data_IF_646496564074
#
_entry.id   IF_646496564074
#
_cell.length_a   1.000
_cell.length_b   1.000
_cell.length_c   1.000
_cell.angle_alpha   90.00
_cell.angle_beta   90.00
_cell.angle_gamma   90.00
#
_symmetry.space_group_name_H-M   'P 1'
#
loop_
_entity.id
_entity.type
_entity.pdbx_description
1 polymer ?
#
# COMPACT_ATOMS: atom_id res chain seq x y z
N UNK A 1 -23.87 1.83 12.76
CA UNK A 1 -22.25 2.49 11.91
C UNK A 1 -22.53 2.00 10.55
N UNK A 2 -22.46 3.55 10.18
CA UNK A 2 -22.31 3.36 8.82
C UNK A 2 -20.68 3.17 8.10
N UNK A 3 -20.29 1.95 7.55
CA UNK A 3 -19.28 2.25 7.23
C UNK A 3 -18.74 2.11 5.51
N UNK A 4 -18.35 2.84 5.47
CA UNK A 4 -18.37 3.32 3.78
C UNK A 4 -16.34 2.96 3.33
N UNK A 5 -16.69 2.36 1.93
CA UNK A 5 -15.30 1.77 1.60
C UNK A 5 -14.76 2.81 0.42
N UNK A 6 -13.61 3.08 0.42
CA UNK A 6 -13.08 3.86 -0.54
C UNK A 6 -12.08 2.93 -1.14
N UNK A 7 -11.35 3.08 -3.01
CA UNK A 7 -10.94 2.33 -3.40
C UNK A 7 -10.17 3.14 -3.81
N UNK A 8 -8.53 3.08 -3.92
CA UNK A 8 -7.11 4.00 -4.46
C UNK A 8 -6.76 2.86 -5.26
N UNK A 9 -6.92 2.87 -6.90
CA UNK A 9 -6.22 2.21 -7.34
C UNK A 9 -4.70 2.10 -7.61
N UNK A 10 -4.32 1.08 -8.13
CA UNK A 10 -2.77 1.60 -8.76
C UNK A 10 -2.75 2.54 -9.60
N UNK A 11 -1.52 3.03 -9.82
CA UNK A 11 -1.09 4.09 -10.78
C UNK A 11 -1.32 3.33 -11.94
N UNK A 12 -1.68 3.37 -13.03
CA UNK A 12 -1.68 2.33 -14.07
C UNK A 12 -0.39 3.36 -15.37
N UNK A 13 -0.12 4.70 -14.86
CA UNK A 13 0.62 5.44 -15.67
C UNK A 13 2.18 5.13 -15.56
N UNK A 14 2.84 4.14 -14.50
CA UNK A 14 3.68 3.42 -13.77
C UNK A 14 3.82 2.18 -14.04
N UNK A 15 4.41 1.40 -14.63
CA UNK A 15 4.86 -0.11 -14.40
C UNK A 15 5.16 -0.62 -12.71
N UNK A 16 5.64 0.59 -12.18
CA UNK A 16 5.72 0.84 -10.66
C UNK A 16 4.33 0.77 -9.79
N UNK A 17 4.55 0.05 -8.50
CA UNK A 17 3.07 -0.27 -7.57
C UNK A 17 3.56 0.93 -6.85
N UNK A 18 2.70 1.87 -7.38
CA UNK A 18 2.19 3.11 -6.90
C UNK A 18 1.33 3.40 -6.63
N UNK A 19 0.25 4.25 -5.84
CA UNK A 19 -0.77 4.63 -5.35
C UNK A 19 -0.52 6.25 -5.52
N UNK A 20 -1.90 6.91 -5.74
CA UNK A 20 -2.53 8.50 -5.99
C UNK A 20 -2.35 8.76 -4.71
N UNK A 21 -1.61 10.02 -4.51
CA UNK A 21 -1.48 10.40 -3.35
C UNK A 21 -2.11 11.62 -3.36
N UNK A 22 -3.27 11.70 -3.80
CA UNK A 22 -3.89 12.80 -3.97
C UNK A 22 -5.30 12.17 -2.89
N UNK A 23 -5.68 13.32 -2.08
CA UNK A 23 -6.34 12.62 -0.52
C UNK A 23 -7.99 12.24 -1.22
N UNK A 24 -8.66 11.82 -1.19
CA UNK A 24 -10.28 11.53 -1.09
C UNK A 24 -11.05 12.27 -0.88
N UNK A 25 -11.86 13.03 -0.96
CA UNK A 25 -12.99 13.71 -0.73
C UNK A 25 -13.23 13.72 0.62
N UNK A 26 -13.90 12.67 0.34
CA UNK A 26 -14.52 11.92 2.53
C UNK A 26 -13.40 11.91 3.08
N UNK A 27 -12.15 12.83 3.12
CA UNK A 27 -11.46 12.73 4.11
C UNK A 27 -11.20 14.17 4.41
N UNK A 28 -11.36 15.18 3.78
CA UNK A 28 -10.63 16.34 4.15
C UNK A 28 -11.71 17.02 5.78
N UNK A 29 -12.60 16.46 5.75
CA UNK A 29 -12.44 16.67 7.42
C UNK A 29 -12.11 16.20 8.34
N UNK A 30 -11.68 14.45 8.27
CA UNK A 30 -11.05 13.57 9.20
C UNK A 30 -9.52 13.94 9.12
N UNK A 31 -8.89 14.27 7.82
CA UNK A 31 -7.56 14.01 7.74
C UNK A 31 -6.65 15.35 7.38
N UNK A 32 -5.56 15.65 7.96
CA UNK A 32 -4.85 16.64 7.29
C UNK A 32 -4.49 16.16 6.08
N UNK A 33 -4.40 17.09 4.76
CA UNK A 33 -3.69 16.49 3.54
C UNK A 33 -2.31 16.26 3.37
N UNK A 34 -1.19 16.96 3.82
CA UNK A 34 0.40 16.22 4.35
C UNK A 34 0.11 15.50 5.38
N UNK A 35 -0.78 15.40 5.99
CA UNK A 35 -0.44 13.73 7.08
C UNK A 35 -1.24 12.41 5.66
N UNK A 36 -1.75 12.84 5.09
CA UNK A 36 -2.17 11.79 4.40
C UNK A 36 -1.47 11.20 2.92
N UNK A 37 -0.58 12.77 2.32
CA UNK A 37 0.28 12.95 2.05
C UNK A 37 1.44 11.81 1.95
N UNK A 38 1.95 12.28 3.23
CA UNK A 38 2.87 11.27 4.18
C UNK A 38 3.14 9.36 4.18
N UNK A 39 1.73 9.87 4.23
CA UNK A 39 1.31 7.81 4.54
C UNK A 39 1.50 7.24 2.94
N UNK A 40 0.55 8.02 2.17
CA UNK A 40 0.91 7.29 1.05
C UNK A 40 2.32 7.15 0.00
N UNK A 41 2.91 8.22 0.63
CA UNK A 41 4.39 8.34 0.72
C UNK A 41 5.46 6.84 0.82
N UNK A 42 4.79 6.98 2.37
CA UNK A 42 5.61 5.99 3.11
C UNK A 42 5.12 4.38 2.91
N UNK A 43 4.73 4.41 1.69
CA UNK A 43 3.72 3.12 1.25
C UNK A 43 3.94 2.91 0.19
N UNK A 44 4.04 4.50 -1.11
CA UNK A 44 4.64 3.97 -2.28
C UNK A 44 6.18 4.06 -2.24
N UNK A 45 6.79 4.66 -1.39
CA UNK A 45 8.35 4.11 -1.02
C UNK A 45 9.20 2.65 -0.80
N UNK A 46 7.87 1.87 -0.01
CA UNK A 46 8.22 0.75 0.32
C UNK A 46 7.87 -0.39 -0.86
N UNK A 47 6.93 0.31 -1.52
CA UNK A 47 6.62 -0.62 -3.04
C UNK A 47 7.80 -0.14 -4.13
N UNK A 48 8.15 0.65 -4.36
CA UNK A 48 9.73 1.55 -4.74
C UNK A 48 10.68 0.74 -4.68
N UNK A 49 11.25 0.59 -3.45
CA UNK A 49 12.21 0.06 -2.54
C UNK A 49 12.57 -1.67 -3.04
N UNK A 50 11.01 -2.33 -3.30
CA UNK A 50 11.25 -3.98 -3.55
C UNK A 50 10.72 -3.88 -5.39
N UNK A 51 10.41 -2.87 -5.98
CA UNK A 51 10.36 -3.01 -7.08
C UNK A 51 11.88 -2.24 -7.87
N UNK A 52 12.63 -2.15 -7.37
CA UNK A 52 13.77 -1.64 -8.23
C UNK A 52 14.17 -2.93 -8.89
N UNK A 53 14.34 -3.16 -9.83
CA UNK A 53 14.94 -4.73 -10.84
C UNK A 53 16.33 -5.08 -10.73
N UNK A 54 17.03 -4.68 -9.75
CA UNK A 54 18.27 -5.66 -10.04
C UNK A 54 18.91 -6.68 -9.41
N UNK A 55 17.93 -6.95 -9.37
CA UNK A 55 18.27 -9.35 -8.89
C UNK A 55 17.10 -9.82 -9.67
N UNK A 56 16.19 -9.63 -10.08
CA UNK A 56 15.22 -10.24 -10.78
C UNK A 56 15.21 -10.47 -12.10
N UNK A 57 16.00 -9.87 -12.37
CA UNK A 57 16.86 -10.47 -14.19
C UNK A 57 17.71 -10.94 -14.38
N UNK A 58 18.84 -11.45 -13.07
CA UNK A 58 19.60 -12.21 -13.11
C UNK A 58 19.37 -13.66 -12.71
N UNK A 59 17.94 -13.67 -12.09
CA UNK A 59 17.14 -15.00 -11.85
C UNK A 59 16.92 -15.60 -12.89
N UNK A 60 17.00 -15.03 -14.17
CA UNK A 60 16.24 -15.72 -15.10
C UNK A 60 17.22 -17.10 -16.02
N UNK A 61 18.28 -16.64 -15.37
CA UNK A 61 19.70 -18.03 -15.73
C UNK A 61 19.53 -18.99 -14.29
N UNK A 62 18.37 -18.92 -13.32
CA UNK A 62 18.82 -19.40 -11.90
C UNK A 62 17.55 -21.02 -11.87
N UNK A 63 18.03 -22.36 -11.96
CA UNK A 63 17.62 -23.07 -11.90
C UNK A 63 15.95 -22.79 -11.01
N UNK A 64 14.98 -23.91 -11.32
CA UNK A 64 13.53 -23.86 -10.61
C UNK A 64 13.77 -24.27 -9.37
N UNK A 65 14.51 -24.68 -8.55
CA UNK A 65 14.85 -25.50 -7.50
C UNK A 65 15.15 -24.12 -6.27
N UNK A 66 15.32 -22.97 -6.95
CA UNK A 66 15.70 -22.27 -5.89
C UNK A 66 14.44 -20.85 -6.13
N UNK A 67 13.40 -21.11 -6.54
CA UNK A 67 11.99 -20.38 -6.47
C UNK A 67 11.61 -20.28 -5.27
N UNK A 68 11.89 -20.87 -3.80
CA UNK A 68 11.07 -20.83 -2.68
C UNK A 68 12.00 -19.83 -1.87
N UNK A 69 12.35 -18.36 -2.60
CA UNK A 69 12.54 -16.92 -1.75
C UNK A 69 11.48 -16.57 -1.55
N UNK A 70 10.59 -16.57 -0.48
CA UNK A 70 9.63 -15.87 -0.09
C UNK A 70 9.60 -14.26 -0.40
N UNK A 71 8.26 -13.67 -0.89
CA UNK A 71 8.18 -12.34 -0.51
C UNK A 71 8.40 -11.45 0.68
N UNK A 72 8.64 -12.87 1.59
CA UNK A 72 8.19 -12.22 2.98
C UNK A 72 8.79 -10.78 3.55
N UNK A 73 10.16 -10.17 2.67
CA UNK A 73 10.61 -8.71 3.13
C UNK A 73 9.76 -7.76 2.86
N UNK A 74 8.95 -8.05 1.58
CA UNK A 74 8.20 -6.85 1.12
C UNK A 74 6.51 -6.80 2.17
N UNK A 75 6.32 -8.34 1.76
CA UNK A 75 4.63 -8.25 2.28
C UNK A 75 4.68 -7.63 4.14
N UNK A 76 5.58 -8.31 4.33
CA UNK A 76 5.93 -7.90 5.86
C UNK A 76 6.15 -6.81 6.15
N UNK A 77 7.01 -5.98 5.44
CA UNK A 77 7.20 -4.14 5.56
C UNK A 77 6.14 -3.29 4.80
N UNK A 78 5.34 -4.10 3.98
CA UNK A 78 4.24 -3.42 3.72
C UNK A 78 3.01 -3.39 4.86
N UNK A 79 2.77 -4.75 5.23
CA UNK A 79 1.76 -5.29 6.17
C UNK A 79 2.10 -4.10 7.61
N UNK A 80 3.48 -4.04 8.16
CA UNK A 80 3.65 -3.32 9.34
C UNK A 80 3.37 -1.36 9.20
N UNK A 81 3.62 -1.12 7.96
CA UNK A 81 3.42 -0.18 7.93
C UNK A 81 1.92 0.47 7.65
N UNK A 82 1.32 -0.44 7.15
CA UNK A 82 0.12 -0.10 6.85
C UNK A 82 -0.65 0.00 8.50
N UNK A 83 -0.11 -1.21 9.12
CA UNK A 83 -0.13 -1.53 11.01
C UNK A 83 -0.54 -0.07 11.91
N UNK A 84 0.50 0.63 11.01
CA UNK A 84 1.37 1.95 11.81
C UNK A 84 0.28 2.99 11.45
N UNK A 85 0.09 3.21 10.51
CA UNK A 85 -0.65 4.15 9.62
C UNK A 85 -2.16 3.51 10.40
N UNK A 86 -3.03 2.77 10.14
CA UNK A 86 -3.61 2.26 10.63
C UNK A 86 -4.06 2.81 12.51
N UNK A 87 -2.80 2.54 13.55
CA UNK A 87 -3.20 2.71 14.60
C UNK A 87 -3.29 4.29 14.98
N UNK A 88 -2.62 5.15 13.62
CA UNK A 88 -2.48 6.94 14.25
C UNK A 88 -4.02 7.03 12.86
N UNK A 89 -4.27 6.10 12.64
CA UNK A 89 -5.72 6.31 12.13
C UNK A 89 -7.25 6.37 12.24
N UNK A 90 -6.99 4.98 13.43
CA UNK A 90 -7.88 4.59 14.40
C UNK A 90 -8.84 5.66 15.11
N UNK A 91 -7.97 6.63 15.44
CA UNK A 91 -8.97 7.79 16.90
C UNK A 91 -9.83 8.50 15.52
N UNK A 92 -9.44 8.35 13.78
CA UNK A 92 -10.24 8.99 12.52
C UNK A 92 -11.23 7.86 12.39
N UNK A 93 -11.62 7.07 13.16
CA UNK A 93 -12.39 5.92 12.23
C UNK A 93 -11.92 5.34 10.96
N UNK A 94 -10.26 5.83 10.53
CA UNK A 94 -10.06 5.44 9.00
C UNK A 94 -9.32 4.43 9.27
N UNK A 95 -9.59 3.21 8.33
CA UNK A 95 -8.70 2.00 8.22
C UNK A 95 -8.07 1.42 6.81
N UNK A 96 -7.17 1.44 6.51
CA UNK A 96 -6.28 1.05 5.13
C UNK A 96 -6.84 -0.98 5.67
N UNK A 97 -7.58 -1.22 4.70
CA UNK A 97 -7.48 -3.10 4.36
C UNK A 97 -6.21 -3.58 4.24
N UNK A 98 -5.74 -4.59 4.43
CA UNK A 98 -4.63 -5.62 3.66
C UNK A 98 -4.67 -5.54 2.19
N UNK A 99 -3.92 -4.97 1.51
CA UNK A 99 -3.42 -5.62 0.42
C UNK A 99 -3.39 -6.12 -0.08
N UNK A 100 -2.96 -7.34 0.25
CA UNK A 100 -2.63 -8.64 0.07
C UNK A 100 -4.02 -9.05 -1.09
N UNK A 101 -5.33 -8.67 0.07
CA UNK A 101 -6.65 -9.15 -0.47
C UNK A 101 -7.05 -8.88 -2.04
N UNK A 102 -6.58 -7.88 -2.54
CA UNK A 102 -6.52 -7.14 -3.57
C UNK A 102 -5.31 -7.65 -4.44
N UNK A 103 -4.70 -8.30 -4.11
CA UNK A 103 -3.02 -8.59 -5.10
C UNK A 103 -2.54 -6.98 -5.48
N UNK A 104 -2.40 -6.48 -4.62
CA UNK A 104 -1.92 -4.80 -4.19
C UNK A 104 -2.47 -4.08 -6.02
N UNK A 105 -3.48 -4.27 -6.16
CA UNK A 105 -4.08 -3.95 -7.41
C UNK A 105 -4.67 -3.27 -7.21
N UNK A 106 -5.56 -2.52 -5.73
CA UNK A 106 -6.27 -1.45 -5.15
C UNK A 106 -6.10 -1.33 -4.11
N UNK A 107 -6.09 -0.06 -3.25
CA UNK A 107 -5.76 0.03 -1.85
C UNK A 107 -7.30 0.27 -1.45
N UNK A 108 -7.98 -0.61 -0.73
CA UNK A 108 -8.92 -0.48 0.65
C UNK A 108 -9.04 0.30 1.34
N UNK A 109 -9.91 1.58 1.92
CA UNK A 109 -9.88 1.78 3.02
C UNK A 109 -11.56 2.26 3.31
N UNK A 110 -11.31 1.27 4.80
CA UNK A 110 -12.66 1.69 5.19
C UNK A 110 -12.72 3.07 6.45
N UNK A 111 -14.38 3.52 6.39
CA UNK A 111 -14.05 4.57 7.45
C UNK A 111 -15.31 4.54 8.22
N UNK A 112 -15.16 4.54 9.37
CA UNK A 112 -16.40 4.15 9.88
C UNK A 112 -16.40 5.39 10.54
N UNK A 113 -17.80 6.18 10.53
CA UNK A 113 -18.54 7.19 10.74
C UNK A 113 -19.41 6.68 12.50
#
# INVERSE_FOLDING_TARGET
>A
METRTIRIPKDLSTEDLRYYTAMPINFENKLDKEVWKIYMESINRICKKYETPSFWNIFRYIPPVLLFYEPSGFENEIVKCIEIINLELKSKGIKILDLRKTGYMEMVIEISN
#
